data_IF_734772307015
#
_entry.id   IF_734772307015
#
_cell.length_a   1.000
_cell.length_b   1.000
_cell.length_c   1.000
_cell.angle_alpha   90.00
_cell.angle_beta   90.00
_cell.angle_gamma   90.00
#
_symmetry.space_group_name_H-M   'P 1'
#
loop_
_entity.id
_entity.type
_entity.pdbx_description
1 polymer ?
#
# COMPACT_ATOMS: atom_id res chain seq x y z
N UNK A 1 -14.78 -20.61 20.13
CA UNK A 1 -15.00 -19.18 20.49
C UNK A 1 -13.64 -17.96 20.06
N UNK A 2 -12.16 -18.67 20.62
CA UNK A 2 -11.28 -18.40 19.98
C UNK A 2 -11.22 -17.67 18.34
N UNK A 3 -11.23 -19.29 17.25
CA UNK A 3 -11.24 -18.72 15.87
C UNK A 3 -11.73 -17.26 15.66
N UNK A 4 -13.08 -17.25 15.80
CA UNK A 4 -13.92 -16.09 15.42
C UNK A 4 -13.34 -14.38 16.11
N UNK A 5 -12.44 -14.69 17.27
CA UNK A 5 -12.07 -12.95 17.62
C UNK A 5 -10.56 -13.16 16.71
N UNK A 6 -10.17 -14.11 16.31
CA UNK A 6 -8.77 -13.53 15.45
C UNK A 6 -9.40 -13.56 14.00
N UNK A 7 -10.70 -13.77 13.49
CA UNK A 7 -10.76 -13.91 11.99
C UNK A 7 -11.62 -12.12 12.18
N UNK A 8 -12.39 -11.55 13.52
CA UNK A 8 -12.55 -10.35 13.58
C UNK A 8 -11.43 -9.45 13.45
N UNK A 9 -10.21 -10.00 14.17
CA UNK A 9 -8.92 -9.08 14.35
C UNK A 9 -8.20 -8.72 13.13
N UNK A 10 -8.27 -10.59 12.13
CA UNK A 10 -7.89 -9.60 10.59
C UNK A 10 -9.00 -9.03 10.00
N UNK A 11 -10.03 -9.01 10.07
CA UNK A 11 -10.86 -8.23 9.24
C UNK A 11 -10.57 -6.86 9.73
N UNK A 12 -10.60 -6.64 11.07
CA UNK A 12 -10.03 -5.13 11.40
C UNK A 12 -8.82 -4.52 10.83
N UNK A 13 -7.48 -5.20 10.61
CA UNK A 13 -6.08 -5.40 10.43
C UNK A 13 -5.96 -4.79 8.59
N UNK A 14 -7.30 -6.22 8.14
CA UNK A 14 -7.22 -5.86 6.86
C UNK A 14 -8.03 -4.46 6.17
N UNK A 15 -9.51 -4.31 7.17
CA UNK A 15 -10.12 -2.94 6.81
C UNK A 15 -9.41 -1.83 6.63
N UNK A 16 -8.11 -1.86 8.11
CA UNK A 16 -7.40 -0.60 8.05
C UNK A 16 -6.18 -0.43 6.53
N UNK A 17 -5.71 -1.97 6.50
CA UNK A 17 -4.40 -1.74 5.51
C UNK A 17 -5.22 -1.32 4.17
N UNK A 18 -6.23 -1.88 3.57
CA UNK A 18 -7.23 -1.37 2.86
C UNK A 18 -7.26 0.15 2.49
N UNK A 19 -8.00 1.00 3.84
CA UNK A 19 -7.88 2.15 4.41
C UNK A 19 -6.56 3.29 3.58
N UNK A 20 -5.32 2.32 4.93
CA UNK A 20 -3.90 3.20 4.61
C UNK A 20 -3.60 2.97 3.09
N UNK A 21 -3.65 1.69 2.03
CA UNK A 21 -3.82 1.85 0.83
C UNK A 21 -4.27 2.72 -0.15
N UNK A 22 -5.22 2.76 -0.21
CA UNK A 22 -5.68 4.54 -0.98
C UNK A 22 -5.93 5.53 -0.38
N UNK A 23 -5.41 5.79 0.76
CA UNK A 23 -5.03 7.01 1.28
C UNK A 23 -3.02 7.24 0.42
N UNK A 24 -2.58 6.12 0.62
CA UNK A 24 -1.25 6.31 -0.62
C UNK A 24 -1.15 6.33 -1.64
N UNK A 25 -2.41 5.79 -2.17
CA UNK A 25 -2.77 5.71 -3.57
C UNK A 25 -3.29 7.30 -4.21
N UNK A 26 -3.73 7.83 -3.44
CA UNK A 26 -5.08 9.66 -3.48
C UNK A 26 -3.49 10.27 -3.31
N UNK A 27 -2.33 10.25 -2.46
CA UNK A 27 -1.41 10.91 -2.06
C UNK A 27 -0.10 10.91 -3.16
N UNK A 28 -0.04 9.44 -4.31
CA UNK A 28 0.79 9.35 -5.39
C UNK A 28 0.46 10.17 -6.38
N UNK A 29 -1.25 10.03 -6.58
CA UNK A 29 -2.20 10.83 -7.54
C UNK A 29 -2.23 12.36 -7.48
N UNK A 30 -1.80 12.42 -6.07
CA UNK A 30 -1.61 14.13 -5.69
C UNK A 30 -0.12 14.56 -6.36
N UNK A 31 0.73 13.36 -6.02
CA UNK A 31 2.17 13.98 -6.36
C UNK A 31 2.30 14.13 -7.73
N UNK A 32 1.57 13.32 -8.75
CA UNK A 32 1.84 12.83 -10.39
C UNK A 32 1.20 14.41 -10.38
N UNK A 33 0.26 14.66 -10.38
CA UNK A 33 -0.64 15.88 -10.76
C UNK A 33 0.17 17.44 -10.22
N UNK A 34 1.43 17.48 -8.89
CA UNK A 34 1.68 17.98 -8.86
C UNK A 34 3.24 18.75 -9.84
N UNK A 35 4.03 17.47 -10.42
CA UNK A 35 4.81 16.52 -11.24
C UNK A 35 4.52 17.43 -12.44
N UNK A 36 3.26 17.24 -12.87
CA UNK A 36 2.76 17.86 -14.35
C UNK A 36 2.39 19.53 -14.25
N UNK A 37 2.05 19.86 -13.44
CA UNK A 37 2.05 21.03 -13.17
C UNK A 37 3.04 22.28 -12.97
N UNK A 38 4.47 21.35 -12.28
CA UNK A 38 5.63 22.06 -12.35
C UNK A 38 6.55 21.84 -13.97
N UNK A 39 5.92 20.58 -14.23
CA UNK A 39 6.14 20.49 -15.69
C UNK A 39 5.66 21.55 -16.85
N UNK A 40 4.69 21.87 -16.89
CA UNK A 40 3.80 22.85 -17.04
C UNK A 40 4.20 24.37 -17.23
N UNK A 41 4.61 24.82 -16.16
CA UNK A 41 5.31 25.76 -15.62
C UNK A 41 6.81 25.99 -16.37
N UNK A 42 7.27 25.50 -16.07
CA UNK A 42 9.04 24.97 -16.90
C UNK A 42 8.61 25.38 -18.26
N UNK A 43 7.87 24.50 -19.17
CA UNK A 43 7.72 24.24 -20.33
C UNK A 43 7.26 25.61 -21.34
N UNK A 44 6.17 26.58 -20.49
CA UNK A 44 5.69 27.85 -20.41
C UNK A 44 7.17 29.13 -20.19
N UNK A 45 7.48 28.41 -19.49
CA UNK A 45 8.64 29.85 -19.14
C UNK A 45 10.11 29.34 -20.35
N UNK A 46 9.83 28.47 -20.75
CA UNK A 46 10.71 27.81 -22.06
C UNK A 46 9.90 28.59 -23.47
N UNK A 47 8.54 28.59 -23.63
CA UNK A 47 7.72 28.67 -25.17
C UNK A 47 8.13 30.11 -24.89
N UNK A 48 7.87 31.17 -23.40
CA UNK A 48 7.59 32.76 -23.38
C UNK A 48 9.18 33.02 -23.43
N UNK A 49 10.32 32.46 -23.02
CA UNK A 49 11.54 33.09 -23.30
C UNK A 49 12.02 33.15 -24.84
N UNK A 50 11.73 31.80 -25.92
CA UNK A 50 11.81 31.65 -27.29
C UNK A 50 10.97 32.65 -28.20
N UNK A 51 9.94 32.46 -27.85
CA UNK A 51 8.97 33.90 -28.51
C UNK A 51 9.96 35.04 -27.79
N UNK A 52 10.27 35.65 -26.93
CA UNK A 52 11.01 37.22 -26.78
C UNK A 52 11.92 37.15 -26.99
N UNK A 53 12.59 35.90 -27.57
CA UNK A 53 13.75 35.67 -28.33
C UNK A 53 13.68 36.26 -29.55
N UNK A 54 12.38 35.91 -30.11
CA UNK A 54 11.99 36.07 -31.71
C UNK A 54 11.96 37.62 -31.84
N UNK A 55 10.80 37.96 -30.92
CA UNK A 55 10.58 39.70 -31.08
C UNK A 55 11.82 40.64 -30.73
N UNK A 56 12.48 40.19 -30.26
CA UNK A 56 13.73 40.90 -29.79
C UNK A 56 14.46 40.97 -31.28
N UNK A 57 15.10 40.23 -32.18
CA UNK A 57 15.35 40.42 -33.33
C UNK A 57 14.62 41.02 -34.05
N UNK A 58 12.80 41.41 -34.07
CA UNK A 58 12.65 42.56 -34.83
C UNK A 58 12.29 43.74 -34.21
N UNK A 59 12.99 43.66 -33.51
CA UNK A 59 13.23 45.33 -32.47
C UNK A 59 12.36 45.67 -31.35
N UNK A 60 12.68 45.36 -29.87
CA UNK A 60 11.89 45.38 -28.87
C UNK A 60 12.03 46.88 -27.96
N UNK A 61 11.44 47.56 -27.98
CA UNK A 61 11.15 48.99 -26.76
C UNK A 61 11.21 48.47 -25.80
N UNK A 62 12.64 49.52 -24.83
CA UNK A 62 12.71 49.07 -23.74
C UNK A 62 11.22 48.96 -22.55
N UNK A 63 10.55 49.20 -22.44
CA UNK A 63 9.55 49.08 -22.46
C UNK A 63 8.91 47.46 -22.37
N UNK A 64 8.76 47.15 -23.68
CA UNK A 64 8.29 45.43 -23.63
C UNK A 64 9.50 44.50 -22.57
N UNK A 65 10.94 45.01 -22.93
CA UNK A 65 11.78 44.34 -22.39
C UNK A 65 11.40 44.16 -20.83
N UNK A 66 11.40 45.24 -19.91
CA UNK A 66 10.78 45.39 -18.81
C UNK A 66 9.63 44.35 -18.39
N UNK A 67 8.73 44.66 -19.33
CA UNK A 67 7.61 43.72 -18.57
C UNK A 67 7.59 42.26 -19.11
N UNK A 68 8.85 42.43 -19.57
CA UNK A 68 9.40 40.38 -20.20
C UNK A 68 9.51 40.17 -18.76
N UNK A 69 10.99 40.94 -18.33
CA UNK A 69 11.41 40.31 -17.21
C UNK A 69 10.79 40.03 -16.09
N UNK A 70 9.68 41.31 -15.53
CA UNK A 70 8.75 41.18 -14.81
C UNK A 70 7.61 40.13 -14.81
N UNK A 71 7.07 39.57 -16.04
CA UNK A 71 6.82 38.14 -16.23
C UNK A 71 7.39 37.38 -15.86
N UNK A 72 8.44 36.39 -16.66
CA UNK A 72 9.53 35.83 -16.05
C UNK A 72 9.43 35.88 -14.66
N UNK A 73 9.93 36.33 -13.64
CA UNK A 73 10.06 36.81 -12.27
C UNK A 73 9.04 36.46 -11.58
N UNK A 74 7.79 36.81 -12.17
CA UNK A 74 6.61 35.96 -11.54
C UNK A 74 6.14 34.25 -11.93
N UNK A 75 6.78 34.05 -13.26
CA UNK A 75 6.81 32.39 -13.67
C UNK A 75 7.88 31.56 -13.03
N UNK A 76 8.84 32.34 -12.69
CA UNK A 76 9.97 31.58 -12.00
C UNK A 76 9.53 31.52 -10.15
N UNK A 77 8.88 32.64 -9.85
CA UNK A 77 8.11 32.39 -7.78
C UNK A 77 7.04 31.41 -8.25
N UNK A 78 6.46 31.23 -9.32
CA UNK A 78 5.04 30.39 -9.54
C UNK A 78 5.89 28.43 -9.42
N UNK A 79 7.03 28.46 -10.23
CA UNK A 79 8.46 27.65 -10.29
C UNK A 79 8.51 26.84 -9.51
N UNK A 80 9.29 28.10 -8.39
CA UNK A 80 9.37 28.38 -6.79
C UNK A 80 8.84 27.49 -5.97
N UNK A 81 7.24 27.65 -5.78
CA UNK A 81 6.19 27.61 -4.81
C UNK A 81 5.75 26.00 -5.09
N UNK A 82 5.26 25.98 -7.08
CA UNK A 82 5.06 24.47 -7.01
C UNK A 82 6.25 23.58 -7.07
N UNK A 83 7.43 23.67 -7.04
CA UNK A 83 8.58 22.90 -6.37
C UNK A 83 8.37 22.38 -5.32
N UNK A 84 8.23 23.37 -3.99
CA UNK A 84 8.14 23.07 -3.17
C UNK A 84 6.75 22.34 -2.85
N UNK A 85 5.83 22.95 -3.18
CA UNK A 85 4.84 21.92 -3.06
C UNK A 85 4.85 20.42 -3.76
N UNK A 86 5.26 19.99 -4.72
CA UNK A 86 6.13 18.50 -5.00
C UNK A 86 6.83 17.96 -4.42
N UNK A 87 7.86 18.70 -3.31
CA UNK A 87 8.72 18.20 -2.00
C UNK A 87 7.77 17.74 -1.19
N UNK A 88 7.06 18.63 -0.32
CA UNK A 88 6.02 18.19 0.29
C UNK A 88 5.14 17.11 0.02
N UNK A 89 4.29 16.86 -1.18
CA UNK A 89 3.83 15.66 -1.84
C UNK A 89 5.22 14.51 -1.79
N UNK A 90 6.30 14.79 -2.04
CA UNK A 90 6.74 13.62 -2.10
C UNK A 90 7.12 12.78 -0.73
N UNK A 91 7.31 13.59 0.43
CA UNK A 91 7.16 13.53 1.73
C UNK A 91 6.15 12.86 2.01
N UNK A 92 5.03 13.16 2.19
CA UNK A 92 3.40 12.81 1.95
C UNK A 92 3.53 11.38 1.45
N UNK A 93 3.73 11.47 0.66
CA UNK A 93 3.68 9.56 -0.19
C UNK A 93 4.91 8.90 0.77
N UNK A 94 6.13 8.96 1.36
CA UNK A 94 6.96 8.50 1.55
C UNK A 94 6.10 8.01 2.78
N UNK A 95 5.78 8.95 3.89
CA UNK A 95 5.05 8.71 4.82
C UNK A 95 3.60 7.90 4.83
N UNK A 96 3.39 8.34 3.83
CA UNK A 96 1.90 6.87 3.53
C UNK A 96 2.04 5.54 3.37
N UNK A 97 3.21 5.39 2.28
CA UNK A 97 3.88 4.13 2.29
C UNK A 97 4.15 3.27 3.39
N UNK A 98 4.85 4.49 4.27
CA UNK A 98 5.60 3.39 5.44
C UNK A 98 4.42 3.17 6.77
N UNK A 99 3.44 3.79 6.56
CA UNK A 99 2.28 3.84 7.14
C UNK A 99 1.48 2.67 6.45
N UNK A 100 0.83 2.39 5.37
CA UNK A 100 0.27 1.18 5.09
C UNK A 100 1.01 0.25 4.83
N UNK A 101 2.47 0.18 4.74
CA UNK A 101 3.37 -1.36 4.89
C UNK A 101 3.38 -1.71 6.08
N UNK A 102 3.42 -0.75 6.84
CA UNK A 102 3.66 -1.19 8.59
C UNK A 102 2.46 -1.63 8.98
N UNK A 103 1.31 -1.49 8.67
CA UNK A 103 -0.20 -1.74 8.69
C UNK A 103 -0.14 -3.18 7.95
N UNK A 104 -0.04 -3.30 6.48
CA UNK A 104 0.09 -5.05 5.79
C UNK A 104 1.26 -6.10 6.37
N UNK A 105 1.84 -5.52 7.33
CA UNK A 105 2.76 -6.42 8.26
C UNK A 105 2.00 -7.24 8.74
N UNK A 106 1.36 -6.27 9.59
CA UNK A 106 0.48 -6.56 11.00
C UNK A 106 -0.86 -7.93 10.36
N UNK A 107 -1.37 -7.42 9.57
CA UNK A 107 -2.48 -8.19 8.76
C UNK A 107 -1.98 -9.44 8.64
N UNK A 108 -0.75 -9.48 7.85
CA UNK A 108 -0.27 -10.73 7.53
C UNK A 108 0.18 -11.56 8.99
N UNK A 109 0.70 -10.86 9.69
CA UNK A 109 0.63 -11.62 11.11
C UNK A 109 -0.29 -12.37 11.37
N UNK A 110 -1.27 -11.96 11.61
CA UNK A 110 -2.64 -11.90 12.62
C UNK A 110 -2.95 -13.28 11.39
N UNK A 111 -2.91 -13.10 9.92
CA UNK A 111 -3.38 -14.32 8.89
C UNK A 111 -2.45 -15.56 9.43
N UNK A 112 -1.62 -15.23 9.29
CA UNK A 112 -0.29 -16.29 10.22
C UNK A 112 -1.05 -16.79 10.92
N UNK A 113 -1.18 -16.41 12.37
CA UNK A 113 -1.71 -16.45 13.71
C UNK A 113 -2.67 -17.74 13.33
N UNK A 114 -3.54 -17.19 12.19
CA UNK A 114 -5.15 -17.73 12.45
C UNK A 114 -4.57 -19.55 11.61
N UNK A 115 -3.79 -19.26 10.44
CA UNK A 115 -2.96 -20.79 9.68
C UNK A 115 -2.66 -21.90 10.88
N UNK A 116 -1.74 -21.06 11.93
CA UNK A 116 -1.02 -21.87 12.73
C UNK A 116 -1.95 -22.73 13.28
N UNK A 117 -3.22 -21.43 14.29
CA UNK A 117 -3.81 -21.99 14.83
C UNK A 117 -4.84 -23.18 14.27
N UNK A 118 -5.37 -23.40 12.58
CA UNK A 118 -5.85 -24.01 12.32
C UNK A 118 -5.02 -25.29 12.25
N UNK A 119 -3.92 -25.53 11.86
CA UNK A 119 -3.14 -26.80 11.52
C UNK A 119 -3.01 -27.71 12.65
N UNK A 120 -3.19 -26.55 14.07
CA UNK A 120 -2.70 -27.09 15.51
C UNK A 120 -4.39 -28.22 15.52
N UNK A 121 -5.31 -27.23 15.36
CA UNK A 121 -6.67 -28.32 15.30
C UNK A 121 -6.31 -29.37 14.52
N UNK A 122 -6.58 -29.09 13.27
CA UNK A 122 -6.49 -30.32 12.42
C UNK A 122 -5.22 -31.17 12.88
N UNK A 123 -4.26 -31.19 14.02
CA UNK A 123 -3.56 -32.05 13.81
C UNK A 123 -3.95 -32.76 15.33
N UNK A 124 -4.99 -32.22 16.06
CA UNK A 124 -5.18 -32.12 17.24
C UNK A 124 -6.61 -33.38 16.72
N UNK A 125 -7.23 -32.84 15.97
CA UNK A 125 -8.74 -33.61 15.29
C UNK A 125 -8.00 -35.08 14.98
N UNK A 126 -6.70 -34.96 14.07
CA UNK A 126 -6.25 -36.52 13.45
C UNK A 126 -5.47 -37.50 14.07
N UNK A 127 -5.26 -36.61 15.58
CA UNK A 127 -4.55 -37.80 16.71
C UNK A 127 -5.79 -38.49 17.46
N UNK A 128 -6.94 -37.48 17.69
CA UNK A 128 -8.12 -37.79 18.24
C UNK A 128 -8.87 -38.91 17.56
N UNK A 129 -9.14 -39.07 15.95
CA UNK A 129 -9.41 -39.97 15.31
C UNK A 129 -8.64 -41.40 15.48
N UNK A 130 -7.25 -41.11 15.00
CA UNK A 130 -6.43 -42.46 15.30
C UNK A 130 -6.80 -42.76 16.76
N UNK A 131 -6.42 -42.11 17.29
CA UNK A 131 -7.11 -42.89 18.63
C UNK A 131 -7.77 -44.29 18.74
N UNK A 132 -8.89 -43.50 17.96
CA UNK A 132 -10.06 -44.13 18.64
C UNK A 132 -10.35 -45.12 17.46
N UNK A 133 -9.69 -44.87 16.13
CA UNK A 133 -9.66 -46.09 15.47
C UNK A 133 -8.25 -47.34 15.97
N UNK A 134 -7.62 -47.25 16.61
CA UNK A 134 -6.41 -47.63 16.93
C UNK A 134 -7.69 -48.36 18.40
N UNK A 135 -8.05 -47.87 19.44
CA UNK A 135 -9.26 -48.57 20.38
C UNK A 135 -9.78 -49.10 19.82
N UNK A 136 -10.71 -49.02 18.72
CA UNK A 136 -11.41 -49.71 17.99
C UNK A 136 -11.14 -51.34 17.50
N UNK A 137 -10.18 -50.82 16.52
CA UNK A 137 -9.17 -52.00 15.87
C UNK A 137 -8.41 -53.18 17.09
N UNK A 138 -8.28 -52.61 18.29
CA UNK A 138 -7.18 -53.09 19.75
C UNK A 138 -8.77 -54.33 20.08
N UNK A 139 -10.14 -53.33 20.07
CA UNK A 139 -10.90 -54.14 20.83
C UNK A 139 -11.62 -55.30 19.67
N UNK A 140 -11.81 -55.15 18.49
CA UNK A 140 -12.31 -55.71 17.60
C UNK A 140 -11.29 -57.34 17.83
N UNK A 141 -9.68 -56.85 17.63
CA UNK A 141 -8.82 -57.41 18.01
C UNK A 141 -8.60 -58.90 18.91
N UNK A 142 -9.50 -58.29 20.19
CA UNK A 142 -9.38 -59.00 21.67
C UNK A 142 -10.71 -60.11 21.43
N UNK A 143 -11.76 -59.52 20.86
CA UNK A 143 -12.98 -60.26 20.70
C UNK A 143 -12.93 -61.17 19.66
N UNK A 144 -12.10 -61.47 18.51
CA UNK A 144 -11.67 -62.23 17.99
C UNK A 144 -10.86 -63.22 18.75
N UNK A 145 -10.56 -62.90 19.57
CA UNK A 145 -8.81 -64.05 20.25
C UNK A 145 -10.14 -64.76 20.95
N UNK A 146 -10.99 -64.12 21.67
CA UNK A 146 -11.34 -64.56 22.60
C UNK A 146 -12.70 -65.42 22.07
N UNK A 147 -13.24 -65.48 21.07
CA UNK A 147 -14.08 -66.09 20.50
C UNK A 147 -13.48 -67.63 19.85
N UNK A 148 -11.79 -67.48 19.30
CA UNK A 148 -11.43 -68.44 19.07
C UNK A 148 -10.75 -69.22 20.04
N UNK A 149 -10.68 -68.71 21.44
CA UNK A 149 -10.44 -69.30 22.44
C UNK A 149 -11.43 -70.13 23.20
N UNK A 150 -12.94 -69.63 23.02
CA UNK A 150 -14.01 -70.76 23.51
C UNK A 150 -14.64 -71.50 22.36
N UNK A 151 -13.24 -72.25 21.26
CA UNK A 151 -13.66 -73.62 20.20
C UNK A 151 -12.70 -74.30 20.71
#
# INVERSE_FOLDING_TARGET
MAKSKLDLLLKLESDKEESLRMDYLKAQQHLQSNQQKLQGLNNFRLEYSQQLHLKGRSGLSSAGFSQYHAFIAKIEEAIRQQASTVNTAKQVVTQRKALWLKQQVKAKAVAKLIEKQAEKQAMQVAKAEQKMLDEFAANQFYQRQLKNALL
#
